data_IF_855045821602
#
_entry.id   IF_855045821602
#
_cell.length_a   1.000
_cell.length_b   1.000
_cell.length_c   1.000
_cell.angle_alpha   90.00
_cell.angle_beta   90.00
_cell.angle_gamma   90.00
#
_symmetry.space_group_name_H-M   'P 1'
#
loop_
_entity.id
_entity.type
_entity.pdbx_description
1 polymer ?
#
# COMPACT_ATOMS: atom_id res chain seq x y z
N UNK A 1 -13.38 -25.48 26.66
CA UNK A 1 -11.84 -24.55 26.43
C UNK A 1 -11.60 -24.39 25.29
N UNK A 2 -11.69 -23.14 25.02
CA UNK A 2 -11.29 -22.72 23.70
C UNK A 2 -10.01 -23.04 23.75
N UNK A 3 -9.87 -23.41 22.64
CA UNK A 3 -7.84 -23.43 22.24
C UNK A 3 -7.65 -21.80 21.70
N UNK A 4 -6.98 -21.32 22.32
CA UNK A 4 -6.41 -19.56 21.97
C UNK A 4 -5.51 -20.23 21.11
N UNK A 5 -5.97 -20.01 19.59
CA UNK A 5 -5.16 -20.21 18.50
C UNK A 5 -4.28 -19.30 18.06
N UNK A 6 -2.81 -19.33 18.57
CA UNK A 6 -1.87 -18.08 18.49
C UNK A 6 -1.34 -17.93 17.44
N UNK A 7 -1.91 -16.38 17.00
CA UNK A 7 -2.18 -16.56 15.38
C UNK A 7 -0.59 -15.98 15.01
N UNK A 8 0.12 -16.29 15.26
CA UNK A 8 1.65 -15.99 14.77
C UNK A 8 2.03 -15.19 13.45
N UNK A 9 2.73 -14.18 13.20
CA UNK A 9 2.41 -13.15 12.33
C UNK A 9 4.21 -12.96 11.81
N UNK A 10 4.09 -12.87 10.94
CA UNK A 10 5.68 -12.08 10.36
C UNK A 10 5.52 -10.79 10.25
N UNK A 11 6.44 -10.14 11.30
CA UNK A 11 6.98 -8.63 10.86
C UNK A 11 7.45 -8.28 10.10
N UNK A 12 7.54 -7.16 9.20
CA UNK A 12 8.32 -6.72 8.41
C UNK A 12 8.11 -4.94 7.42
N UNK A 13 9.51 -4.36 8.33
CA UNK A 13 9.11 -2.93 8.56
C UNK A 13 7.99 -2.46 9.37
N UNK A 14 6.81 -1.70 9.29
CA UNK A 14 5.81 -1.70 9.59
C UNK A 14 4.21 -2.61 9.50
N UNK A 15 4.25 -3.46 8.17
CA UNK A 15 3.56 -4.61 8.11
C UNK A 15 3.14 -6.24 9.09
N UNK A 16 2.67 -6.39 9.25
CA UNK A 16 2.78 -7.67 9.88
C UNK A 16 1.36 -8.38 8.88
N UNK A 17 1.62 -9.93 8.59
CA UNK A 17 1.37 -11.07 7.68
C UNK A 17 1.29 -12.35 8.17
N UNK A 18 -0.14 -12.76 8.28
CA UNK A 18 -0.29 -13.98 9.18
C UNK A 18 0.45 -15.35 8.42
N UNK A 19 1.59 -15.95 9.30
CA UNK A 19 1.94 -17.13 8.84
C UNK A 19 0.83 -18.37 8.65
N UNK A 20 -0.36 -18.85 9.55
CA UNK A 20 -1.08 -19.66 8.84
C UNK A 20 -1.70 -19.38 7.58
N UNK A 21 -1.00 -19.03 6.45
CA UNK A 21 -1.37 -18.70 5.28
C UNK A 21 -1.16 -19.19 4.51
N UNK A 22 -1.63 -19.88 3.09
CA UNK A 22 -1.26 -20.65 2.18
C UNK A 22 -0.08 -19.45 1.57
N UNK A 23 -0.27 -18.42 1.43
CA UNK A 23 0.19 -17.16 1.18
C UNK A 23 1.85 -17.20 1.37
N UNK A 24 1.51 -17.65 2.17
CA UNK A 24 3.19 -17.70 3.19
C UNK A 24 4.19 -18.08 2.37
N UNK A 25 3.82 -19.38 1.60
CA UNK A 25 4.80 -20.07 0.78
C UNK A 25 5.77 -19.43 -0.31
N UNK A 26 4.93 -17.88 -0.55
CA UNK A 26 5.39 -16.92 -1.50
C UNK A 26 6.14 -15.76 -0.67
N UNK A 27 6.14 -15.46 0.65
CA UNK A 27 6.88 -15.06 1.14
C UNK A 27 8.48 -15.12 1.51
N UNK A 28 9.08 -14.43 1.20
CA UNK A 28 10.60 -14.43 0.80
C UNK A 28 11.21 -13.70 1.67
N UNK A 29 12.12 -14.17 2.55
CA UNK A 29 12.64 -13.21 3.53
C UNK A 29 14.08 -12.49 2.67
N UNK A 30 14.63 -13.08 2.11
CA UNK A 30 15.17 -12.14 0.57
C UNK A 30 15.12 -11.06 0.30
N UNK A 31 13.70 -10.95 -0.14
CA UNK A 31 12.87 -9.96 -0.62
C UNK A 31 12.63 -8.52 -0.24
N UNK A 32 12.89 -8.63 1.43
CA UNK A 32 12.76 -7.66 1.91
C UNK A 32 13.88 -6.24 1.67
N UNK A 33 15.15 -6.47 1.39
CA UNK A 33 15.95 -5.48 1.00
C UNK A 33 14.85 -4.93 -0.62
N UNK A 34 14.57 -5.71 -1.16
CA UNK A 34 13.94 -5.24 -2.44
C UNK A 34 12.43 -4.84 -2.04
N UNK A 35 11.75 -4.77 -1.41
CA UNK A 35 10.77 -4.23 -0.86
C UNK A 35 10.95 -2.74 0.16
N UNK A 36 12.13 -2.87 0.86
CA UNK A 36 12.82 -1.47 1.55
C UNK A 36 13.29 -0.28 0.21
N UNK A 37 13.85 -0.78 -0.82
CA UNK A 37 14.51 -0.33 -1.49
C UNK A 37 12.92 0.28 -2.77
N UNK A 38 12.19 -0.30 -2.56
CA UNK A 38 10.80 0.08 -3.36
C UNK A 38 10.45 1.34 -2.71
N UNK A 39 9.95 0.57 -1.32
CA UNK A 39 9.36 1.62 -0.42
C UNK A 39 10.16 3.44 -0.37
N UNK A 40 11.76 3.24 -0.55
CA UNK A 40 12.64 4.33 -0.22
C UNK A 40 12.57 4.84 -1.59
N UNK A 41 12.45 4.57 -2.64
CA UNK A 41 12.21 4.82 -4.33
C UNK A 41 10.64 5.44 -3.81
N UNK A 42 9.73 4.94 -3.68
CA UNK A 42 8.11 5.51 -3.70
C UNK A 42 7.92 6.99 -2.79
N UNK A 43 8.83 6.70 -1.63
CA UNK A 43 8.95 7.58 -0.78
C UNK A 43 9.31 9.26 -1.38
N UNK A 44 10.90 9.15 -2.32
CA UNK A 44 11.56 9.81 -2.51
C UNK A 44 10.33 10.12 -4.10
N UNK A 45 9.74 9.63 -4.69
CA UNK A 45 9.08 10.26 -5.66
C UNK A 45 8.28 10.69 -5.21
N UNK A 46 7.33 10.41 -4.30
CA UNK A 46 6.12 11.53 -3.51
C UNK A 46 6.39 12.53 -3.60
N UNK A 47 7.61 12.77 -2.62
CA UNK A 47 8.12 14.05 -1.79
C UNK A 47 8.41 14.87 -3.29
N UNK A 48 9.19 14.55 -3.96
CA UNK A 48 10.00 14.95 -5.42
C UNK A 48 8.31 15.53 -6.03
N UNK A 49 7.43 15.23 -6.36
CA UNK A 49 6.03 15.61 -7.32
C UNK A 49 5.66 16.18 -6.31
N UNK A 50 5.42 16.34 -4.85
CA UNK A 50 5.02 17.62 -3.93
C UNK A 50 5.50 18.39 -4.45
N UNK A 51 6.84 18.76 -4.20
CA UNK A 51 7.80 19.84 -4.13
C UNK A 51 7.31 20.26 -5.37
N UNK A 52 7.53 19.74 -6.65
CA UNK A 52 7.09 20.60 -7.75
C UNK A 52 5.97 20.97 -7.92
N UNK A 53 4.94 19.94 -7.46
CA UNK A 53 3.44 20.27 -7.58
C UNK A 53 3.70 21.76 -7.05
N UNK A 54 4.10 22.40 -5.81
CA UNK A 54 4.33 23.46 -4.70
C UNK A 54 4.62 24.27 -5.39
N UNK A 55 5.94 23.64 -5.91
CA UNK A 55 6.37 24.80 -6.35
C UNK A 55 6.05 25.62 -7.77
N UNK A 56 5.13 25.00 -8.67
CA UNK A 56 3.93 25.09 -9.64
C UNK A 56 3.36 26.32 -8.91
N UNK A 57 2.43 25.46 -8.37
CA UNK A 57 1.40 26.87 -7.36
C UNK A 57 2.03 28.20 -7.17
N UNK A 58 3.31 27.95 -6.79
CA UNK A 58 3.47 29.70 -6.16
C UNK A 58 4.45 30.26 -6.98
N UNK A 59 4.12 29.87 -8.37
CA UNK A 59 4.14 30.65 -9.60
C UNK A 59 2.83 31.06 -10.04
N UNK A 60 2.09 29.88 -10.40
CA UNK A 60 0.62 30.14 -11.17
C UNK A 60 0.06 31.06 -10.58
N UNK A 61 -0.05 31.31 -8.81
CA UNK A 61 -1.06 31.82 -7.51
C UNK A 61 0.22 32.81 -6.68
N UNK A 62 1.07 33.65 -6.77
CA UNK A 62 1.67 34.05 -5.72
C UNK A 62 0.67 34.80 -4.11
N UNK A 63 -0.40 35.32 -4.58
CA UNK A 63 -0.92 36.15 -3.65
C UNK A 63 -2.39 35.06 -3.09
N UNK A 64 -2.29 33.75 -3.17
CA UNK A 64 -3.39 33.09 -2.71
C UNK A 64 -3.41 31.51 -2.41
N UNK A 65 -2.08 31.98 -1.32
CA UNK A 65 -1.57 30.20 -0.61
C UNK A 65 -2.86 30.31 0.41
N UNK A 66 -4.06 30.31 0.96
CA UNK A 66 -4.67 30.55 1.77
C UNK A 66 -6.06 29.63 1.30
N UNK A 67 -6.54 30.08 0.20
CA UNK A 67 -7.93 29.80 -0.64
C UNK A 67 -7.44 27.91 -1.16
N UNK A 68 -6.34 28.25 -1.61
CA UNK A 68 -5.78 27.24 -2.40
C UNK A 68 -6.06 25.63 -1.72
N UNK A 69 -5.40 26.06 -0.54
CA UNK A 69 -5.58 24.52 0.83
C UNK A 69 -6.70 23.91 0.88
N UNK A 70 -7.94 24.45 0.21
CA UNK A 70 -9.09 24.28 0.98
C UNK A 70 -9.86 23.01 -0.56
N UNK A 71 -9.54 23.79 -1.77
CA UNK A 71 -9.63 23.54 -3.10
C UNK A 71 -8.88 22.34 -3.74
N UNK A 72 -7.79 21.76 -2.86
CA UNK A 72 -7.18 20.75 -3.23
C UNK A 72 -8.00 19.21 -3.42
N UNK A 73 -8.72 18.78 -4.32
CA UNK A 73 -8.74 17.60 -4.22
C UNK A 73 -7.42 16.45 -4.51
N UNK A 74 -7.15 15.94 -3.54
CA UNK A 74 -5.96 15.19 -3.23
C UNK A 74 -5.70 14.09 -4.04
N UNK A 75 -4.82 14.79 -5.26
CA UNK A 75 -4.44 13.96 -6.10
C UNK A 75 -3.60 13.26 -5.61
N UNK A 76 -3.36 12.37 -4.89
CA UNK A 76 -2.46 11.16 -4.16
C UNK A 76 -1.78 10.64 -5.38
N UNK A 77 -0.55 9.62 -5.47
CA UNK A 77 -0.53 8.56 -6.42
C UNK A 77 -1.09 7.72 -5.83
N UNK A 78 -1.44 6.75 -7.71
CA UNK A 78 -1.95 5.90 -7.35
C UNK A 78 -0.64 4.74 -7.83
N UNK A 79 -1.10 2.85 -7.03
CA UNK A 79 0.27 2.37 -7.00
C UNK A 79 -0.72 1.03 -7.21
N UNK A 80 -0.23 0.31 -8.12
CA UNK A 80 -0.32 -1.11 -8.31
C UNK A 80 0.50 -2.51 -7.81
N UNK A 81 0.22 -2.88 -6.79
CA UNK A 81 0.92 -4.01 -6.43
C UNK A 81 0.36 -5.54 -7.65
N UNK A 82 0.65 -5.82 -8.38
CA UNK A 82 -0.11 -6.37 -9.94
C UNK A 82 -0.07 -7.98 -9.32
N UNK A 83 1.11 -8.38 -8.49
CA UNK A 83 1.07 -9.91 -8.19
C UNK A 83 1.51 -9.54 -6.84
N UNK A 84 0.35 -9.39 -5.78
CA UNK A 84 0.45 -9.09 -5.00
C UNK A 84 0.30 -10.41 -3.52
N UNK A 85 0.01 -11.78 -3.73
CA UNK A 85 0.38 -12.62 -3.19
C UNK A 85 -0.22 -12.78 -1.50
N UNK A 86 1.03 -11.82 -0.61
CA UNK A 86 0.24 -12.11 0.60
C UNK A 86 -0.24 -10.37 0.94
N UNK A 87 -0.03 -9.53 -0.05
CA UNK A 87 -0.63 -8.43 0.15
C UNK A 87 0.71 -7.46 0.72
N UNK A 88 1.92 -8.36 1.15
CA UNK A 88 2.75 -7.19 1.76
C UNK A 88 3.48 -5.82 1.44
N UNK A 89 3.71 -6.22 0.14
CA UNK A 89 3.91 -4.95 -0.41
C UNK A 89 2.45 -3.89 -0.52
N UNK A 90 1.61 -3.97 -0.66
CA UNK A 90 0.62 -2.87 -0.57
C UNK A 90 0.18 -2.23 0.79
N UNK A 91 0.76 -3.64 2.24
CA UNK A 91 0.32 -3.13 3.12
C UNK A 91 1.48 -2.31 3.63
N UNK A 92 3.08 -2.68 3.11
CA UNK A 92 3.98 -1.36 3.85
C UNK A 92 3.85 -0.83 3.14
N UNK A 93 3.66 -0.26 1.21
CA UNK A 93 3.25 1.38 0.71
C UNK A 93 1.67 2.27 1.82
N UNK A 94 1.15 1.24 2.29
CA UNK A 94 -0.23 2.22 2.84
C UNK A 94 0.54 2.49 4.30
N UNK A 95 1.06 2.04 4.70
CA UNK A 95 1.67 2.23 6.15
C UNK A 95 3.00 3.14 6.02
N UNK A 96 3.65 3.11 4.87
CA UNK A 96 5.33 3.60 5.14
C UNK A 96 4.82 4.95 3.66
N UNK A 97 4.13 5.23 3.08
CA UNK A 97 4.46 6.25 2.00
C UNK A 97 3.28 7.08 2.18
N UNK A 98 3.45 8.70 2.57
CA UNK A 98 2.39 9.79 2.46
C UNK A 98 1.72 10.23 0.92
N UNK A 99 0.74 10.40 1.12
CA UNK A 99 -0.34 11.29 -0.28
C UNK A 99 -0.20 10.25 -1.45
N UNK A 100 -0.65 9.37 -1.14
CA UNK A 100 -0.90 8.17 -1.77
C UNK A 100 -2.88 7.75 -1.74
N UNK A 101 -3.28 7.85 -3.17
CA UNK A 101 -4.69 8.18 -3.14
C UNK A 101 -5.07 6.62 -3.34
N UNK A 102 -4.62 5.96 -3.80
CA UNK A 102 -5.06 4.16 -4.15
C UNK A 102 -3.87 3.30 -4.14
N UNK A 103 -3.98 2.58 -3.43
CA UNK A 103 -3.26 1.07 -3.65
C UNK A 103 -4.07 0.13 -4.47
N UNK A 104 -4.27 -0.58 -5.32
CA UNK A 104 -4.58 -1.73 -6.39
C UNK A 104 -4.14 -2.77 -5.49
N UNK A 105 -4.16 -3.67 -4.92
CA UNK A 105 -3.39 -5.24 -4.59
C UNK A 105 -4.15 -6.54 -5.03
N UNK A 106 -3.52 -6.29 -6.51
CA UNK A 106 -3.93 -7.79 -7.37
C UNK A 106 -3.02 -9.06 -7.10
N UNK A 107 -4.46 -10.53 -7.39
CA UNK A 107 -3.84 -11.85 -7.50
C UNK A 107 -5.07 -12.04 -8.13
N UNK A 108 -4.18 -13.18 -9.36
CA UNK A 108 -4.98 -14.37 -9.90
C UNK A 108 -5.40 -15.30 -9.25
N UNK A 109 -4.93 -15.51 -7.80
CA UNK A 109 -5.67 -16.71 -6.87
C UNK A 109 -6.97 -15.90 -5.70
N UNK A 110 -7.74 -16.49 -6.01
CA UNK A 110 -8.91 -16.24 -4.74
C UNK A 110 -8.29 -16.44 -3.52
N UNK A 111 -7.41 -17.35 -3.10
CA UNK A 111 -6.67 -17.79 -1.73
C UNK A 111 -5.89 -16.31 -1.96
N UNK A 112 -4.93 -15.92 -2.48
CA UNK A 112 -4.28 -14.72 -2.13
C UNK A 112 -5.58 -13.37 -2.33
N UNK A 113 -6.33 -13.25 -2.82
CA UNK A 113 -7.41 -12.19 -2.51
C UNK A 113 -7.64 -12.17 -1.01
N UNK A 114 -8.09 -13.64 -0.68
CA UNK A 114 -8.68 -13.71 0.78
C UNK A 114 -7.72 -13.16 1.55
N UNK A 115 -6.31 -13.71 1.45
CA UNK A 115 -5.08 -13.69 2.49
C UNK A 115 -5.07 -11.98 2.72
N UNK A 116 -4.89 -11.44 1.27
CA UNK A 116 -4.51 -9.95 0.96
C UNK A 116 -5.53 -9.36 1.76
N UNK A 117 -7.10 -9.61 1.85
CA UNK A 117 -8.15 -8.93 2.88
C UNK A 117 -7.51 -9.46 4.77
N UNK A 118 -7.47 -10.55 4.74
CA UNK A 118 -7.10 -11.01 6.02
C UNK A 118 -5.65 -10.14 6.80
N UNK A 119 -4.74 -9.90 5.71
CA UNK A 119 -3.27 -8.92 6.51
C UNK A 119 -3.96 -7.62 6.35
N UNK A 120 -4.62 -7.26 5.13
CA UNK A 120 -5.14 -5.87 5.40
C UNK A 120 -5.80 -5.91 7.20
N UNK A 121 -7.09 -6.22 7.15
CA UNK A 121 -7.48 -6.41 8.61
C UNK A 121 -6.52 -6.65 9.71
N UNK A 122 -5.56 -6.88 9.90
CA UNK A 122 -4.32 -7.64 10.79
C UNK A 122 -3.49 -6.31 10.87
N UNK A 123 -3.40 -5.26 9.66
CA UNK A 123 -2.81 -3.71 9.38
C UNK A 123 -3.98 -2.72 10.03
N UNK A 124 -5.10 -2.73 10.06
CA UNK A 124 -6.06 -1.96 10.35
C UNK A 124 -6.57 -0.81 9.39
N UNK A 125 -6.50 -2.23 8.30
CA UNK A 125 -7.38 -1.41 6.89
C UNK A 125 -8.98 -2.22 6.84
N UNK A 126 -9.76 -1.75 7.33
CA UNK A 126 -10.78 -2.30 7.35
C UNK A 126 -11.93 -1.73 6.21
N UNK A 127 -11.18 -0.87 5.92
CA UNK A 127 -12.43 -0.09 4.83
C UNK A 127 -11.62 -0.02 3.50
N UNK A 128 -11.71 -0.02 2.34
CA UNK A 128 -11.42 -0.14 1.25
C UNK A 128 -10.60 1.29 0.24
N UNK A 129 -11.34 2.27 1.00
CA UNK A 129 -11.35 3.77 0.86
C UNK A 129 -9.59 3.93 0.14
N UNK A 130 -8.69 2.98 0.66
CA UNK A 130 -6.86 3.30 0.61
C UNK A 130 -6.52 2.99 -0.08
N UNK A 131 -7.13 1.49 -0.28
CA UNK A 131 -6.46 -0.31 -0.63
C UNK A 131 -7.79 -0.94 -0.69
N UNK A 132 -7.47 -0.81 -2.43
CA UNK A 132 -8.56 -2.08 -3.09
C UNK A 132 -8.29 -3.07 -3.24
N UNK A 133 -8.68 -4.18 -2.78
CA UNK A 133 -8.48 -5.88 -3.33
C UNK A 133 -9.02 -5.93 -4.70
N UNK A 134 -8.12 -6.77 -5.82
CA UNK A 134 -8.61 -7.07 -7.22
C UNK A 134 -8.24 -8.25 -7.53
N UNK A 135 -9.11 -8.97 -7.99
CA UNK A 135 -9.14 -10.45 -8.43
C UNK A 135 -9.00 -10.54 -10.07
N UNK A 136 -7.77 -10.47 -10.36
CA UNK A 136 -7.81 -10.81 -12.09
C UNK A 136 -6.67 -11.36 -12.74
N UNK A 137 -6.23 -11.68 -13.78
CA UNK A 137 -4.99 -11.72 -14.74
C UNK A 137 -4.23 -9.99 -14.17
N UNK A 138 -3.19 -10.06 -14.03
CA UNK A 138 -2.63 -9.08 -13.76
C UNK A 138 -2.20 -8.40 -15.43
N UNK A 139 -2.39 -8.32 -16.03
CA UNK A 139 -2.97 -7.82 -17.59
C UNK A 139 -4.04 -7.43 -18.04
N UNK A 140 -5.03 -7.70 -16.63
CA UNK A 140 -6.43 -7.18 -16.97
C UNK A 140 -6.44 -6.19 -16.03
N UNK A 141 -5.59 -5.58 -15.27
CA UNK A 141 -5.64 -4.76 -13.76
C UNK A 141 -5.42 -3.29 -14.71
#
# INVERSE_FOLDING_TARGET
METECSTEYIKEGLAKIYTDTEAISFYNPIQEFNRDLTVCLLKTFTKIREEQKQQQMEIDNPTNKIKLKIKQNNEGIKILDALSASGLRAIRFALEIENIELIVANDFSEQAVKTIKRNLELNGFLDENKIKINFSDAMQV
#
